data_IF_467087314715
#
_entry.id   IF_467087314715
#
_cell.length_a   1.000
_cell.length_b   1.000
_cell.length_c   1.000
_cell.angle_alpha   90.00
_cell.angle_beta   90.00
_cell.angle_gamma   90.00
#
_symmetry.space_group_name_H-M   'P 1'
#
loop_
_entity.id
_entity.type
_entity.pdbx_description
1 polymer ?
#
# COMPACT_ATOMS: atom_id res chain seq x y z
N UNK A 1 8.70 -2.69 24.91
CA UNK A 1 9.38 -1.64 24.70
C UNK A 1 8.68 -0.91 23.58
N UNK A 2 8.36 0.31 24.20
CA UNK A 2 7.37 1.03 23.22
C UNK A 2 6.88 0.88 21.91
N UNK A 3 5.07 -0.14 21.93
CA UNK A 3 4.73 0.06 20.97
C UNK A 3 4.18 1.74 20.50
N UNK A 4 4.98 1.65 19.36
CA UNK A 4 4.29 3.02 18.41
C UNK A 4 2.65 3.53 18.69
N UNK A 5 2.98 4.33 20.05
CA UNK A 5 1.22 5.06 19.98
C UNK A 5 1.28 6.10 19.27
N UNK A 6 0.79 5.86 17.91
CA UNK A 6 0.17 6.18 17.24
C UNK A 6 -0.57 6.86 17.80
N UNK A 7 -1.17 7.66 18.24
CA UNK A 7 -1.98 8.98 18.79
C UNK A 7 -2.87 9.93 17.85
N UNK A 8 -3.82 9.71 17.83
CA UNK A 8 -4.44 10.94 17.03
C UNK A 8 -3.96 11.94 17.12
N UNK A 9 -3.68 12.68 15.73
CA UNK A 9 -3.18 13.99 15.84
C UNK A 9 -3.86 14.76 16.07
N UNK A 10 -3.76 15.91 16.64
CA UNK A 10 -4.96 17.00 16.39
C UNK A 10 -4.72 17.78 15.06
N UNK A 11 -5.44 19.01 14.68
CA UNK A 11 -5.74 19.27 13.35
C UNK A 11 -3.94 20.37 13.13
N UNK A 12 -4.21 20.58 14.04
CA UNK A 12 -2.41 21.50 14.20
C UNK A 12 -1.47 20.88 14.23
N UNK A 13 -1.39 19.82 14.97
CA UNK A 13 0.03 18.67 15.10
C UNK A 13 0.09 18.29 13.53
N UNK A 14 -1.41 17.48 13.04
CA UNK A 14 -1.71 17.16 11.60
C UNK A 14 -0.71 18.20 10.42
N UNK A 15 -1.61 19.57 10.94
CA UNK A 15 -1.05 20.40 10.21
C UNK A 15 0.48 21.34 9.78
N UNK A 16 1.26 21.05 11.37
CA UNK A 16 3.02 21.12 11.37
C UNK A 16 3.22 19.83 10.47
N UNK A 17 2.91 18.73 10.94
CA UNK A 17 3.82 17.65 10.19
C UNK A 17 3.54 17.95 8.99
N UNK A 18 2.29 18.26 8.20
CA UNK A 18 1.68 18.53 6.45
C UNK A 18 3.21 19.50 5.97
N UNK A 19 3.38 20.26 6.69
CA UNK A 19 4.06 21.86 6.34
C UNK A 19 5.22 21.76 6.10
N UNK A 20 6.21 20.77 7.49
CA UNK A 20 7.28 20.55 7.45
C UNK A 20 8.03 19.88 6.58
N UNK A 21 8.93 20.17 5.68
CA UNK A 21 9.22 19.66 4.59
C UNK A 21 10.74 18.24 5.29
N UNK A 22 10.89 17.18 4.90
CA UNK A 22 12.10 16.84 4.96
C UNK A 22 13.48 16.65 4.21
N UNK A 23 14.06 16.45 5.42
CA UNK A 23 15.51 16.97 5.91
C UNK A 23 15.05 18.43 6.10
N UNK A 24 14.66 19.46 5.87
CA UNK A 24 14.60 20.70 6.87
C UNK A 24 14.65 21.21 8.31
N UNK A 25 15.42 21.69 8.89
CA UNK A 25 15.51 22.63 9.57
C UNK A 25 14.55 23.78 9.90
N UNK A 26 13.58 23.49 10.92
CA UNK A 26 12.88 24.54 11.01
C UNK A 26 12.81 25.25 12.89
N UNK A 27 12.70 26.23 12.85
CA UNK A 27 12.53 27.07 14.43
C UNK A 27 11.02 26.90 14.77
N UNK A 28 10.62 27.27 15.61
CA UNK A 28 9.30 27.33 16.26
C UNK A 28 9.12 28.29 15.64
N UNK A 29 9.25 29.33 15.83
CA UNK A 29 9.10 30.63 14.93
C UNK A 29 8.60 30.46 13.22
N UNK A 30 9.38 29.51 12.62
CA UNK A 30 8.76 29.61 10.98
C UNK A 30 8.00 28.73 11.09
N UNK A 31 7.33 27.67 11.99
CA UNK A 31 6.14 26.75 12.38
C UNK A 31 5.10 27.29 12.40
N UNK A 32 5.57 28.55 13.48
CA UNK A 32 4.34 29.63 13.65
C UNK A 32 3.72 30.33 12.81
N UNK A 33 4.70 30.83 11.89
CA UNK A 33 4.37 31.72 10.69
C UNK A 33 3.50 31.12 9.43
N UNK A 34 4.14 29.81 9.07
CA UNK A 34 3.44 28.29 8.41
C UNK A 34 2.01 27.90 9.10
N UNK A 35 1.57 28.44 10.00
CA UNK A 35 0.05 27.62 10.60
C UNK A 35 -0.97 28.88 10.59
N UNK A 36 -2.03 29.01 10.27
CA UNK A 36 -3.09 29.62 9.69
C UNK A 36 -3.71 30.65 11.36
N UNK A 37 -4.05 31.96 11.46
CA UNK A 37 -3.54 32.59 12.26
C UNK A 37 -5.01 32.01 13.62
N UNK A 38 -4.31 32.21 15.08
CA UNK A 38 -5.43 32.28 15.98
C UNK A 38 -4.14 31.40 17.42
N UNK A 39 -3.58 30.91 17.39
CA UNK A 39 -2.42 30.07 18.34
C UNK A 39 -1.56 30.95 18.26
N UNK A 40 -1.55 30.77 19.99
CA UNK A 40 0.05 31.27 20.21
C UNK A 40 1.33 30.28 19.83
N UNK A 41 2.81 31.06 20.00
CA UNK A 41 3.76 30.25 19.70
C UNK A 41 4.40 29.78 20.89
N UNK A 42 3.77 29.59 21.94
CA UNK A 42 3.41 28.89 23.32
C UNK A 42 3.10 27.27 23.11
N UNK A 43 1.68 27.81 22.38
CA UNK A 43 1.14 26.71 21.92
C UNK A 43 1.68 25.50 20.71
N UNK A 44 2.20 26.40 19.56
CA UNK A 44 2.96 25.76 18.93
C UNK A 44 4.12 25.30 19.64
N UNK A 45 4.81 25.44 20.23
CA UNK A 45 6.08 24.78 20.79
C UNK A 45 5.56 23.80 21.78
N UNK A 46 4.72 23.66 22.38
CA UNK A 46 3.86 22.56 23.03
C UNK A 46 3.79 21.47 22.09
N UNK A 47 3.03 21.95 21.11
CA UNK A 47 2.61 20.72 19.83
C UNK A 47 4.34 20.36 19.09
N UNK A 48 5.31 21.28 18.75
CA UNK A 48 6.74 20.66 18.60
C UNK A 48 7.50 19.49 19.54
N UNK A 49 6.82 20.30 20.97
CA UNK A 49 7.24 19.12 21.92
C UNK A 49 6.79 17.76 22.08
N UNK A 50 5.45 17.13 21.84
CA UNK A 50 4.39 16.41 21.88
C UNK A 50 4.79 15.78 20.14
N UNK A 51 5.52 16.05 19.31
CA UNK A 51 5.65 15.18 17.79
C UNK A 51 7.04 15.28 17.89
N UNK A 52 7.72 15.67 18.96
CA UNK A 52 9.05 15.28 19.75
C UNK A 52 9.12 13.38 20.52
N UNK A 53 8.12 13.88 21.71
CA UNK A 53 7.59 12.77 21.89
C UNK A 53 7.23 11.04 21.18
N UNK A 54 6.29 11.54 20.63
CA UNK A 54 6.00 10.88 19.42
C UNK A 54 6.84 10.47 18.36
N UNK A 55 8.37 10.23 18.15
CA UNK A 55 9.28 10.70 17.50
C UNK A 55 9.54 10.43 16.09
N UNK A 56 8.23 11.92 15.62
CA UNK A 56 7.92 12.51 14.45
C UNK A 56 8.64 13.16 14.01
N UNK A 57 8.86 14.26 15.12
CA UNK A 57 10.13 14.97 14.93
C UNK A 57 11.28 14.89 15.90
N UNK A 58 12.59 15.36 15.17
CA UNK A 58 13.69 15.58 16.21
C UNK A 58 14.21 17.11 16.55
N UNK A 59 14.46 17.24 17.76
CA UNK A 59 14.96 18.27 18.02
C UNK A 59 16.81 18.81 18.01
N UNK A 60 16.82 19.50 17.23
CA UNK A 60 18.88 20.24 17.23
C UNK A 60 18.67 21.03 18.00
N UNK A 61 20.00 21.42 18.82
CA UNK A 61 20.51 22.37 19.32
C UNK A 61 20.22 22.56 21.04
N UNK A 62 20.02 23.94 21.66
CA UNK A 62 19.51 24.55 22.93
C UNK A 62 19.12 25.79 22.55
N UNK A 63 18.41 26.07 23.60
CA UNK A 63 17.68 27.57 23.63
C UNK A 63 16.98 28.35 22.45
N UNK A 64 18.05 29.41 21.95
CA UNK A 64 17.64 30.08 20.86
C UNK A 64 17.78 29.40 19.72
N UNK A 65 19.03 28.58 19.50
CA UNK A 65 19.20 27.93 18.28
C UNK A 65 18.67 26.64 18.30
N UNK A 66 17.45 25.95 18.40
CA UNK A 66 16.22 24.97 18.66
C UNK A 66 15.87 25.10 17.39
N UNK A 67 16.26 23.86 16.38
CA UNK A 67 15.41 23.84 15.36
C UNK A 67 14.85 22.24 15.24
N UNK A 68 13.54 22.09 14.45
CA UNK A 68 13.17 20.75 14.28
C UNK A 68 13.13 20.21 13.14
N UNK A 69 13.85 18.31 13.01
CA UNK A 69 13.50 18.05 12.18
C UNK A 69 12.51 17.24 11.79
N UNK A 70 11.79 16.53 10.49
CA UNK A 70 10.81 15.67 10.79
C UNK A 70 11.80 14.35 10.71
N UNK A 71 11.56 13.70 11.58
CA UNK A 71 11.93 11.89 11.19
C UNK A 71 11.72 10.95 10.29
N UNK A 72 12.16 9.91 10.11
CA UNK A 72 11.80 8.92 9.14
C UNK A 72 10.16 8.84 9.53
N UNK A 73 9.73 7.87 10.81
CA UNK A 73 8.37 8.30 11.45
C UNK A 73 7.68 9.34 10.88
N UNK A 74 8.00 10.74 11.26
CA UNK A 74 7.36 11.60 10.73
C UNK A 74 6.68 11.53 9.38
N UNK A 75 8.19 11.31 8.56
CA UNK A 75 7.82 11.05 7.08
C UNK A 75 6.50 9.87 6.87
N UNK A 76 6.49 9.06 7.29
CA UNK A 76 5.95 7.63 6.97
C UNK A 76 4.88 8.02 7.52
N UNK A 77 4.33 9.01 8.34
CA UNK A 77 3.13 8.76 9.24
C UNK A 77 2.47 10.56 8.75
N UNK A 78 3.11 11.46 7.95
CA UNK A 78 2.73 12.38 7.30
C UNK A 78 1.51 12.20 6.48
N UNK A 79 0.44 13.08 7.11
CA UNK A 79 -0.82 13.05 6.38
C UNK A 79 -1.23 14.01 5.44
N UNK A 80 -0.54 13.47 4.38
CA UNK A 80 -0.81 14.18 3.03
C UNK A 80 -2.01 13.70 2.32
N UNK A 81 -2.93 15.28 1.60
CA UNK A 81 -4.01 15.01 1.07
C UNK A 81 -3.55 14.65 -0.41
N UNK A 82 -3.47 13.49 -0.98
CA UNK A 82 -3.43 13.21 -2.56
C UNK A 82 -4.18 14.14 -3.29
N UNK A 83 -5.39 14.51 -2.91
CA UNK A 83 -6.08 15.05 -4.45
C UNK A 83 -5.45 16.43 -3.95
N UNK A 84 -4.73 16.97 -3.05
CA UNK A 84 -4.25 18.93 -3.04
C UNK A 84 -2.85 18.46 -3.53
N UNK A 85 -2.20 17.54 -2.91
CA UNK A 85 -0.85 17.25 -3.63
C UNK A 85 -0.86 17.07 -5.43
N UNK A 86 -1.27 16.15 -5.84
CA UNK A 86 -1.58 16.25 -7.05
C UNK A 86 -2.18 16.80 -8.20
N UNK A 87 -2.42 18.18 -7.43
CA UNK A 87 -2.77 19.42 -8.19
C UNK A 87 -1.75 20.10 -8.53
N UNK A 88 -0.47 20.15 -7.98
CA UNK A 88 0.67 20.53 -8.42
C UNK A 88 1.42 19.49 -9.40
N UNK A 89 1.63 20.66 -11.01
CA UNK A 89 2.57 19.64 -11.87
C UNK A 89 3.78 18.44 -11.42
N UNK A 90 3.70 17.42 -11.64
CA UNK A 90 5.03 16.34 -11.50
C UNK A 90 6.42 16.93 -10.62
N UNK A 91 6.73 17.83 -11.75
CA UNK A 91 7.63 18.13 -11.56
C UNK A 91 7.91 19.16 -10.65
N UNK A 92 7.25 20.16 -10.19
CA UNK A 92 6.86 21.29 -9.28
C UNK A 92 6.34 20.78 -8.28
N UNK A 93 6.16 19.38 -8.05
CA UNK A 93 6.25 18.71 -6.49
C UNK A 93 6.88 18.68 -5.68
N UNK A 94 6.51 19.04 -3.97
CA UNK A 94 7.88 18.90 -3.34
C UNK A 94 7.64 17.19 -3.06
N UNK A 95 9.40 16.61 -2.37
CA UNK A 95 9.43 15.25 -2.91
C UNK A 95 10.55 14.66 -3.17
N UNK A 96 10.75 13.78 -2.97
CA UNK A 96 11.57 13.18 -3.74
C UNK A 96 11.98 12.54 -5.21
N UNK A 97 12.61 12.43 -6.07
CA UNK A 97 12.75 12.01 -7.48
C UNK A 97 13.59 10.67 -7.49
N UNK A 98 13.44 10.10 -6.59
CA UNK A 98 15.10 8.88 -6.69
C UNK A 98 14.89 8.02 -5.51
N UNK A 99 14.99 6.69 -5.47
CA UNK A 99 14.81 5.62 -4.48
C UNK A 99 15.18 5.75 -3.43
N UNK A 100 14.39 5.43 -2.28
CA UNK A 100 15.06 5.71 -0.64
C UNK A 100 15.20 4.04 -0.16
N UNK A 101 16.70 4.44 -0.23
CA UNK A 101 17.30 3.11 -0.44
C UNK A 101 17.13 2.91 1.46
N UNK A 102 16.80 3.74 2.20
CA UNK A 102 16.58 3.43 4.07
C UNK A 102 15.16 3.30 4.65
N UNK A 103 14.22 3.21 3.42
CA UNK A 103 13.21 2.76 3.84
C UNK A 103 12.40 1.72 4.10
N UNK A 104 13.13 0.49 3.57
CA UNK A 104 12.57 -0.67 4.52
C UNK A 104 13.56 -0.96 5.92
N UNK A 105 14.20 -0.32 5.70
CA UNK A 105 15.16 -0.74 7.27
C UNK A 105 15.00 -0.31 7.95
N UNK A 106 13.86 1.46 7.93
CA UNK A 106 13.29 2.32 8.94
C UNK A 106 11.84 2.09 8.87
N UNK A 107 11.46 0.99 7.96
CA UNK A 107 9.76 0.69 8.65
C UNK A 107 9.54 0.35 9.94
N UNK A 108 9.07 0.73 10.80
CA UNK A 108 8.55 0.27 12.28
C UNK A 108 8.13 -0.71 12.11
N UNK A 109 7.89 -1.70 13.06
CA UNK A 109 7.85 -3.16 13.31
C UNK A 109 5.82 -3.70 13.14
N UNK A 110 5.54 -2.51 13.48
CA UNK A 110 3.97 -2.17 13.41
C UNK A 110 3.44 -1.02 12.17
N UNK A 111 2.61 -0.58 11.59
CA UNK A 111 2.06 0.64 10.64
C UNK A 111 0.78 0.73 11.30
N UNK A 112 0.14 -0.02 12.10
CA UNK A 112 -1.06 0.64 12.58
C UNK A 112 -0.88 1.24 14.03
N UNK A 113 -1.91 2.07 14.33
CA UNK A 113 -2.24 2.46 15.66
C UNK A 113 -2.76 1.48 16.39
N UNK A 114 -2.78 1.43 17.69
CA UNK A 114 -3.13 0.53 18.35
C UNK A 114 -5.02 0.96 18.11
N UNK A 115 -5.66 1.69 18.16
CA UNK A 115 -6.96 2.37 17.72
C UNK A 115 -7.63 1.80 16.38
N UNK A 116 -6.18 1.69 15.08
CA UNK A 116 -6.84 0.90 14.40
C UNK A 116 -6.53 -0.36 14.12
N UNK A 117 -5.57 -1.01 14.69
CA UNK A 117 -5.73 -2.66 15.21
C UNK A 117 -6.80 -3.12 15.92
N UNK A 118 -7.55 -2.17 16.86
CA UNK A 118 -8.35 -3.17 17.47
C UNK A 118 -9.57 -2.77 16.62
N UNK A 119 -10.35 -1.96 16.10
CA UNK A 119 -11.03 -1.91 14.55
C UNK A 119 -10.62 -2.96 13.31
N UNK A 120 -9.69 -3.17 13.45
CA UNK A 120 -9.43 -4.26 12.23
C UNK A 120 -9.82 -5.88 13.35
N UNK A 121 -9.18 -5.96 14.53
CA UNK A 121 -9.22 -7.10 14.58
C UNK A 121 -10.86 -7.27 15.20
N UNK A 122 -11.56 -6.54 15.95
CA UNK A 122 -12.80 -6.84 16.12
C UNK A 122 -13.67 -6.79 14.83
N UNK A 123 -12.89 -6.47 13.60
CA UNK A 123 -13.91 -6.65 12.17
C UNK A 123 -13.16 -8.11 11.82
N UNK A 124 -12.05 -8.78 12.02
CA UNK A 124 -11.76 -9.84 11.67
C UNK A 124 -12.67 -10.94 12.59
N UNK A 125 -12.42 -10.82 13.56
CA UNK A 125 -13.25 -11.64 14.70
C UNK A 125 -14.82 -12.01 14.26
N UNK A 126 -15.62 -10.84 14.00
CA UNK A 126 -17.13 -10.97 13.19
C UNK A 126 -16.89 -11.70 11.75
N UNK A 127 -15.63 -11.17 11.22
CA UNK A 127 -15.78 -12.01 9.99
C UNK A 127 -15.20 -13.25 9.50
N UNK A 128 -14.71 -14.39 11.14
CA UNK A 128 -14.33 -15.55 10.80
C UNK A 128 -14.89 -16.21 11.62
N UNK A 129 -16.24 -15.63 12.45
CA UNK A 129 -17.68 -16.36 12.95
C UNK A 129 -18.48 -16.11 11.71
N UNK A 130 -18.59 -15.20 11.19
CA UNK A 130 -19.81 -15.55 9.47
C UNK A 130 -18.87 -16.76 8.47
N UNK A 131 -17.44 -16.84 8.06
CA UNK A 131 -16.95 -17.64 7.68
C UNK A 131 -17.35 -19.43 8.15
N UNK A 132 -17.34 -19.25 9.07
CA UNK A 132 -17.29 -20.71 9.87
C UNK A 132 -18.95 -21.28 9.12
N UNK A 133 -19.83 -20.33 9.32
CA UNK A 133 -21.53 -21.03 9.13
C UNK A 133 -21.14 -21.28 7.21
N UNK A 134 -21.19 -20.93 6.69
CA UNK A 134 -20.73 -21.03 4.97
C UNK A 134 -20.69 -22.62 4.90
N UNK A 135 -21.47 -23.54 4.07
CA UNK A 135 -21.31 -24.54 3.44
C UNK A 135 -20.46 -24.56 2.60
N UNK A 136 -19.59 -25.97 1.90
CA UNK A 136 -18.65 -25.93 1.06
C UNK A 136 -19.01 -25.12 -0.31
N UNK A 137 -19.93 -25.74 -0.25
CA UNK A 137 -20.20 -24.80 -1.67
C UNK A 137 -20.64 -23.19 -1.58
N UNK A 138 -21.32 -22.89 -0.96
CA UNK A 138 -21.30 -21.45 -0.66
C UNK A 138 -19.95 -21.06 -0.45
N UNK A 139 -18.72 -21.56 0.01
CA UNK A 139 -17.66 -21.06 0.09
C UNK A 139 -17.21 -20.94 -1.04
N UNK A 140 -17.24 -21.89 -2.44
CA UNK A 140 -16.86 -21.98 -3.74
C UNK A 140 -17.26 -21.06 -4.54
N UNK A 141 -18.52 -20.53 -4.29
CA UNK A 141 -19.20 -19.53 -5.31
C UNK A 141 -18.77 -18.04 -4.72
N UNK A 142 -18.50 -17.89 -3.26
CA UNK A 142 -18.21 -16.51 -2.62
C UNK A 142 -16.53 -16.28 -3.25
N UNK A 143 -16.24 -17.37 -3.07
CA UNK A 143 -14.33 -17.34 -3.16
C UNK A 143 -14.68 -17.20 -5.01
N UNK A 144 -15.53 -17.61 -5.95
CA UNK A 144 -16.04 -17.47 -7.32
C UNK A 144 -16.11 -15.90 -7.83
N UNK A 145 -17.23 -15.82 -7.04
CA UNK A 145 -17.22 -14.18 -7.07
C UNK A 145 -16.48 -13.20 -6.91
N UNK A 146 -15.91 -13.79 -5.65
CA UNK A 146 -14.58 -12.49 -5.34
C UNK A 146 -13.45 -12.22 -6.17
N UNK A 147 -13.29 -13.83 -6.70
CA UNK A 147 -12.11 -13.34 -8.03
C UNK A 147 -12.37 -12.85 -9.10
N UNK A 148 -13.80 -12.85 -9.59
CA UNK A 148 -13.82 -12.00 -10.64
C UNK A 148 -14.05 -10.79 -10.25
N UNK A 149 -14.61 -10.03 -9.59
CA UNK A 149 -14.93 -8.84 -8.55
C UNK A 149 -13.37 -8.58 -8.82
N UNK A 150 -12.23 -8.71 -7.78
CA UNK A 150 -10.92 -8.86 -7.81
C UNK A 150 -10.21 -8.48 -9.22
N UNK A 151 -10.10 -9.82 -10.06
CA UNK A 151 -10.13 -9.63 -11.51
C UNK A 151 -10.52 -8.30 -12.36
N UNK A 152 -11.58 -8.14 -12.14
CA UNK A 152 -11.94 -6.95 -13.18
C UNK A 152 -11.32 -5.66 -12.41
N UNK A 153 -11.72 -5.46 -11.14
CA UNK A 153 -11.30 -3.93 -10.73
C UNK A 153 -10.00 -3.63 -10.10
N UNK A 154 -8.69 -4.92 -10.60
CA UNK A 154 -7.46 -4.44 -10.18
C UNK A 154 -6.89 -4.01 -11.56
N UNK A 155 -7.42 -4.90 -12.58
CA UNK A 155 -7.37 -4.50 -13.97
C UNK A 155 -7.83 -2.96 -14.14
N UNK A 156 -9.03 -2.78 -13.89
CA UNK A 156 -9.49 -1.87 -14.16
C UNK A 156 -8.48 -0.28 -13.36
N UNK A 157 -7.84 -0.31 -12.26
CA UNK A 157 -7.37 1.06 -12.03
C UNK A 157 -6.19 0.57 -12.82
N UNK A 158 -5.99 -0.24 -13.40
CA UNK A 158 -4.83 0.05 -14.07
C UNK A 158 -5.05 0.25 -15.50
N UNK A 159 -6.15 0.69 -15.85
CA UNK A 159 -6.71 1.20 -17.26
C UNK A 159 -7.51 0.16 -18.18
N UNK A 160 -7.78 -1.13 -17.51
CA UNK A 160 -8.40 -1.51 -18.47
C UNK A 160 -9.64 -1.30 -18.75
N UNK A 161 -10.55 -1.23 -19.49
CA UNK A 161 -12.06 -0.96 -20.07
C UNK A 161 -12.96 -1.85 -19.81
N UNK A 162 -12.75 -3.38 -19.35
CA UNK A 162 -13.92 -4.14 -18.97
C UNK A 162 -14.90 -3.78 -17.86
N UNK A 163 -15.95 -4.32 -18.15
CA UNK A 163 -17.22 -4.08 -17.13
C UNK A 163 -17.07 -5.30 -16.29
N UNK A 164 -17.80 -5.23 -15.33
CA UNK A 164 -18.12 -6.53 -14.01
C UNK A 164 -18.99 -7.54 -14.94
N UNK A 165 -19.45 -7.05 -15.34
CA UNK A 165 -20.32 -8.10 -16.69
C UNK A 165 -20.08 -9.31 -17.77
N UNK A 166 -19.08 -8.31 -18.39
CA UNK A 166 -17.82 -8.81 -19.47
C UNK A 166 -16.83 -9.47 -18.79
N UNK A 167 -16.49 -9.19 -17.29
CA UNK A 167 -15.50 -9.77 -16.54
C UNK A 167 -16.05 -11.34 -15.95
N UNK A 168 -17.10 -11.11 -15.76
CA UNK A 168 -17.91 -12.40 -15.07
C UNK A 168 -18.34 -13.48 -16.45
N UNK A 169 -18.66 -12.40 -17.56
CA UNK A 169 -19.09 -13.92 -18.92
C UNK A 169 -17.74 -14.31 -19.25
N UNK A 170 -16.46 -13.49 -18.97
CA UNK A 170 -15.15 -13.98 -19.84
C UNK A 170 -14.95 -15.12 -18.57
N UNK A 171 -14.90 -14.83 -17.61
CA UNK A 171 -14.00 -15.95 -16.51
C UNK A 171 -14.89 -16.95 -16.07
N UNK A 172 -16.50 -16.88 -16.44
CA UNK A 172 -17.44 -18.12 -16.23
C UNK A 172 -17.69 -18.81 -17.69
N UNK A 173 -17.75 -18.18 -18.85
CA UNK A 173 -18.10 -18.85 -20.17
C UNK A 173 -17.01 -19.16 -20.59
N UNK A 174 -16.33 -17.99 -20.72
CA UNK A 174 -14.73 -18.03 -21.14
C UNK A 174 -15.14 -17.71 -22.98
N UNK A 175 -16.15 -16.15 -22.69
CA UNK A 175 -16.28 -15.71 -23.74
C UNK A 175 -15.81 -14.30 -23.65
N UNK A 176 -14.81 -13.61 -24.76
CA UNK A 176 -14.28 -12.31 -24.54
C UNK A 176 -15.46 -11.33 -24.71
N UNK A 177 -15.51 -10.22 -24.20
CA UNK A 177 -15.99 -9.19 -24.62
C UNK A 177 -15.95 -8.60 -25.70
N UNK A 178 -16.38 -8.06 -26.72
CA UNK A 178 -16.80 -7.13 -27.99
C UNK A 178 -15.73 -6.14 -28.02
N UNK A 179 -15.03 -5.18 -29.07
CA UNK A 179 -14.62 -3.95 -28.85
C UNK A 179 -12.95 -4.24 -27.65
N UNK A 180 -12.61 -5.44 -27.02
CA UNK A 180 -11.46 -4.98 -26.04
C UNK A 180 -10.17 -5.78 -26.68
N UNK A 181 -9.38 -5.26 -26.60
CA UNK A 181 -7.85 -6.33 -26.78
C UNK A 181 -7.55 -7.15 -26.61
N UNK A 182 -7.01 -7.98 -27.16
CA UNK A 182 -6.74 -9.51 -26.31
C UNK A 182 -5.77 -8.80 -24.82
N UNK A 183 -4.62 -8.20 -25.20
CA UNK A 183 -3.92 -7.74 -23.52
C UNK A 183 -4.78 -7.59 -22.56
N UNK A 184 -6.36 -6.20 -23.02
CA UNK A 184 -6.69 -6.37 -21.71
C UNK A 184 -7.63 -7.69 -21.39
N UNK A 185 -7.73 -8.34 -22.43
CA UNK A 185 -8.61 -9.84 -21.54
C UNK A 185 -7.71 -11.04 -21.26
N UNK A 186 -6.66 -10.49 -21.47
CA UNK A 186 -5.20 -11.71 -20.84
C UNK A 186 -4.98 -11.12 -19.85
N UNK A 187 -5.11 -9.95 -19.23
CA UNK A 187 -4.64 -9.08 -17.93
C UNK A 187 -5.90 -9.56 -17.13
N UNK A 188 -7.07 -9.80 -17.15
CA UNK A 188 -8.30 -10.54 -16.34
C UNK A 188 -7.72 -11.77 -15.97
N UNK A 189 -7.86 -12.75 -17.28
CA UNK A 189 -7.83 -13.77 -17.30
C UNK A 189 -6.51 -14.44 -16.13
N UNK A 190 -5.21 -13.53 -16.91
CA UNK A 190 -4.33 -13.96 -15.76
C UNK A 190 -4.45 -13.61 -14.36
N UNK A 191 -4.94 -12.74 -13.94
CA UNK A 191 -5.29 -12.05 -12.58
C UNK A 191 -5.86 -12.82 -11.96
N UNK A 192 -6.86 -13.67 -12.23
CA UNK A 192 -7.59 -15.42 -12.06
C UNK A 192 -6.45 -16.37 -11.54
N UNK A 193 -5.98 -16.62 -12.88
CA UNK A 193 -4.70 -17.78 -12.63
C UNK A 193 -3.79 -17.45 -11.68
N UNK A 194 -3.08 -16.34 -11.96
CA UNK A 194 -2.13 -15.84 -10.32
C UNK A 194 -2.85 -15.71 -8.95
N UNK A 195 -3.98 -15.93 -9.02
CA UNK A 195 -4.84 -16.08 -7.14
C UNK A 195 -5.16 -17.33 -7.26
N UNK A 196 -5.49 -18.27 -8.28
CA UNK A 196 -5.81 -19.70 -8.20
C UNK A 196 -4.36 -20.39 -7.66
N UNK A 197 -3.25 -19.87 -8.03
CA UNK A 197 -1.84 -20.67 -7.50
C UNK A 197 -1.14 -20.02 -6.52
N UNK A 198 -2.07 -18.78 -6.09
CA UNK A 198 -1.21 -18.47 -4.29
C UNK A 198 -2.01 -19.12 -3.34
N UNK A 199 -3.56 -19.57 -3.86
CA UNK A 199 -4.67 -20.68 -2.77
C UNK A 199 -3.80 -21.69 -2.56
N UNK A 200 -3.43 -22.45 -4.10
CA UNK A 200 -3.04 -23.33 -3.84
C UNK A 200 -1.50 -23.48 -3.23
N UNK A 201 -1.19 -22.67 -3.11
CA UNK A 201 0.64 -22.74 -2.32
C UNK A 201 0.26 -21.56 -1.30
N UNK A 202 -0.89 -21.50 -0.57
CA UNK A 202 -0.56 -20.40 0.58
C UNK A 202 -0.03 -20.97 1.89
N UNK A 203 -0.55 -22.48 1.97
CA UNK A 203 0.27 -23.28 3.16
C UNK A 203 2.10 -22.80 3.03
N UNK A 204 2.26 -23.09 1.93
CA UNK A 204 3.76 -22.96 1.43
C UNK A 204 4.21 -21.63 2.04
N UNK A 205 3.56 -20.48 1.65
CA UNK A 205 3.81 -18.94 1.94
C UNK A 205 3.48 -18.90 3.56
N UNK A 206 2.49 -19.57 3.90
CA UNK A 206 3.04 -19.32 5.32
C UNK A 206 4.08 -19.79 6.07
N UNK A 207 4.87 -20.96 6.05
CA UNK A 207 5.78 -21.36 6.61
C UNK A 207 6.82 -20.88 5.96
N UNK A 208 7.35 -20.63 5.02
CA UNK A 208 8.15 -19.82 4.02
C UNK A 208 8.14 -18.82 4.18
N UNK A 209 7.52 -17.67 4.86
CA UNK A 209 7.22 -16.23 4.29
C UNK A 209 7.11 -15.60 3.06
N UNK A 210 7.25 -14.07 3.04
CA UNK A 210 7.04 -13.65 1.61
C UNK A 210 8.51 -14.02 0.78
N UNK A 211 8.54 -14.52 -0.50
CA UNK A 211 10.31 -14.29 -0.90
C UNK A 211 10.05 -14.29 -2.25
N UNK A 212 11.32 -13.75 -2.59
CA UNK A 212 11.57 -13.10 -3.99
C UNK A 212 10.98 -14.19 -5.19
N UNK A 213 11.81 -15.27 -5.29
CA UNK A 213 10.91 -16.35 -6.16
C UNK A 213 9.45 -16.71 -6.05
N UNK A 214 8.77 -16.33 -4.60
CA UNK A 214 6.87 -16.44 -4.59
C UNK A 214 6.52 -15.06 -5.08
N UNK A 215 7.16 -14.16 -5.46
CA UNK A 215 6.79 -12.58 -6.02
C UNK A 215 6.89 -12.73 -7.91
N UNK A 216 8.12 -13.46 -7.81
CA UNK A 216 8.80 -13.84 -9.53
C UNK A 216 7.46 -14.72 -9.88
N UNK A 217 6.98 -15.57 -9.22
CA UNK A 217 6.14 -16.54 -9.86
C UNK A 217 4.75 -16.06 -10.21
N UNK A 218 4.42 -15.57 -8.69
CA UNK A 218 2.93 -14.41 -9.35
C UNK A 218 2.95 -13.80 -10.28
N UNK A 219 3.56 -12.56 -10.51
CA UNK A 219 4.14 -11.56 -11.69
C UNK A 219 4.38 -12.61 -13.25
N UNK A 220 5.23 -14.04 -12.91
CA UNK A 220 4.88 -14.40 -14.60
C UNK A 220 3.85 -14.94 -14.83
N UNK A 221 2.64 -15.46 -13.79
CA UNK A 221 1.53 -15.91 -14.38
C UNK A 221 0.43 -14.72 -14.73
N UNK A 222 1.05 -13.69 -14.61
CA UNK A 222 -0.24 -11.82 -14.31
C UNK A 222 0.45 -11.56 -15.88
N UNK A 223 1.81 -11.45 -15.89
CA UNK A 223 1.74 -11.00 -17.00
C UNK A 223 2.03 -11.77 -18.36
N UNK A 224 1.76 -13.07 -18.21
CA UNK A 224 2.14 -14.06 -19.25
C UNK A 224 0.82 -13.90 -20.79
N UNK A 225 1.94 -14.26 -22.22
CA UNK A 225 0.80 -13.56 -23.58
C UNK A 225 0.66 -12.24 -23.41
N UNK A 226 1.33 -11.42 -22.39
CA UNK A 226 1.73 -9.65 -22.69
C UNK A 226 2.54 -8.80 -23.34
N UNK A 227 3.75 -9.77 -23.81
CA UNK A 227 4.35 -9.07 -24.17
C UNK A 227 5.60 -8.51 -23.35
N UNK A 228 4.99 -8.64 -21.72
CA UNK A 228 6.27 -8.18 -20.64
C UNK A 228 7.80 -9.44 -20.53
N UNK A 229 8.58 -9.23 -20.56
CA UNK A 229 10.34 -10.18 -19.84
C UNK A 229 9.51 -10.32 -18.77
N UNK A 230 10.01 -11.73 -18.21
CA UNK A 230 9.77 -12.43 -17.45
C UNK A 230 10.74 -12.16 -16.33
N UNK A 231 10.67 -11.97 -14.98
CA UNK A 231 11.49 -11.97 -13.92
C UNK A 231 12.02 -10.25 -13.88
N UNK A 232 13.40 -9.92 -12.73
CA UNK A 232 13.18 -8.46 -12.38
C UNK A 232 13.97 -8.30 -13.92
N UNK A 233 13.86 -6.64 -14.24
CA UNK A 233 14.03 -6.08 -14.87
C UNK A 233 15.53 -5.58 -14.61
N UNK A 234 16.15 -4.52 -15.53
CA UNK A 234 17.50 -4.65 -16.13
C UNK A 234 17.56 -3.00 -16.54
N UNK A 235 16.43 -2.72 -17.03
CA UNK A 235 16.44 -1.14 -17.25
C UNK A 235 15.16 -0.33 -16.89
N UNK A 236 15.36 0.89 -17.34
CA UNK A 236 14.34 2.27 -16.60
C UNK A 236 12.97 1.65 -17.04
N UNK A 237 12.24 2.24 -16.02
CA UNK A 237 10.89 2.06 -15.88
C UNK A 237 9.72 3.38 -15.90
N UNK A 238 9.06 4.52 -16.38
CA UNK A 238 8.37 5.30 -16.29
C UNK A 238 7.36 4.82 -15.44
N UNK A 239 6.82 5.87 -14.78
CA UNK A 239 5.60 5.71 -14.14
C UNK A 239 4.73 7.24 -14.68
N UNK A 240 3.51 7.03 -15.20
CA UNK A 240 3.37 8.18 -15.85
C UNK A 240 2.42 8.92 -14.38
N UNK A 241 2.50 10.07 -14.37
CA UNK A 241 2.14 11.48 -13.51
C UNK A 241 2.94 11.39 -12.21
N UNK A 242 4.01 11.19 -12.39
CA UNK A 242 5.46 11.39 -11.15
C UNK A 242 6.37 11.53 -11.46
N UNK A 243 7.45 12.21 -10.36
CA UNK A 243 9.14 12.55 -10.96
C UNK A 243 9.93 11.45 -10.24
N UNK A 244 9.18 10.77 -10.00
CA UNK A 244 9.31 9.55 -9.40
C UNK A 244 10.25 8.89 -10.21
N UNK A 245 11.78 7.88 -10.09
CA UNK A 245 12.78 7.32 -10.90
C UNK A 245 12.87 6.27 -9.47
N UNK A 246 11.96 4.94 -10.25
CA UNK A 246 12.73 3.64 -9.54
C UNK A 246 13.51 3.22 -9.91
N UNK A 247 14.16 2.47 -9.26
CA UNK A 247 16.05 1.65 -9.28
C UNK A 247 15.57 1.47 -10.49
N UNK A 248 16.85 0.94 -11.52
CA UNK A 248 17.01 1.13 -13.23
C UNK A 248 18.04 -0.72 -13.12
N UNK A 249 19.17 -0.71 -11.85
CA UNK A 249 19.36 -1.80 -11.79
C UNK A 249 18.99 -2.97 -11.53
N UNK A 250 19.10 -4.08 -12.00
CA UNK A 250 18.75 -5.66 -12.01
C UNK A 250 19.35 -6.21 -10.29
N UNK A 251 20.67 -5.82 -9.76
CA UNK A 251 21.21 -6.36 -8.51
C UNK A 251 20.66 -4.97 -7.71
N UNK A 252 20.33 -3.65 -7.86
CA UNK A 252 19.63 -2.88 -6.70
C UNK A 252 18.25 -3.45 -6.58
N UNK A 253 17.55 -3.82 -7.39
CA UNK A 253 16.15 -3.79 -7.63
C UNK A 253 16.12 -5.43 -6.47
N UNK A 254 17.00 -6.59 -6.75
CA UNK A 254 17.11 -8.06 -6.48
C UNK A 254 17.26 -7.53 -5.21
N UNK A 255 18.07 -6.84 -4.38
CA UNK A 255 18.24 -6.20 -2.88
C UNK A 255 17.84 -5.27 -2.56
N UNK A 256 16.55 -4.83 -2.97
CA UNK A 256 15.63 -4.28 -2.47
C UNK A 256 14.31 -4.87 -1.99
N UNK A 257 14.13 -6.11 -2.99
CA UNK A 257 13.00 -7.09 -3.10
C UNK A 257 13.05 -7.81 -1.72
N UNK A 258 14.89 -8.48 -1.67
CA UNK A 258 15.18 -9.15 -0.12
C UNK A 258 15.35 -8.20 0.85
N UNK A 259 15.94 -7.06 0.68
CA UNK A 259 15.06 -6.25 1.84
C UNK A 259 13.53 -6.12 2.10
N UNK A 260 12.87 -5.96 1.22
CA UNK A 260 11.30 -6.26 1.70
C UNK A 260 11.08 -7.42 1.87
N UNK A 261 11.22 -8.61 1.63
CA UNK A 261 10.91 -9.49 1.89
C UNK A 261 11.29 -10.27 3.47
N UNK A 262 12.29 -9.46 3.83
CA UNK A 262 13.17 -9.65 5.32
C UNK A 262 12.50 -8.78 6.16
N UNK A 263 12.08 -7.46 5.97
CA UNK A 263 11.11 -6.60 6.47
C UNK A 263 10.07 -6.97 6.55
N UNK A 264 9.42 -7.41 5.84
CA UNK A 264 7.96 -7.60 6.08
C UNK A 264 7.72 -9.51 6.76
N UNK A 265 9.11 -9.78 6.92
CA UNK A 265 8.67 -11.30 7.11
C UNK A 265 8.77 -11.43 8.96
N UNK A 266 9.50 -10.25 9.22
CA UNK A 266 10.09 -9.70 10.71
C UNK A 266 9.16 -8.73 11.44
N UNK A 267 8.13 -8.07 10.92
CA UNK A 267 7.16 -7.25 11.18
C UNK A 267 6.27 -7.72 12.29
N UNK A 268 5.61 -7.53 12.57
CA UNK A 268 3.89 -7.94 13.71
C UNK A 268 3.24 -7.54 12.95
N UNK A 269 2.21 -8.65 13.55
CA UNK A 269 0.42 -8.54 12.81
C UNK A 269 0.43 -8.80 11.33
N UNK A 270 -0.48 -9.42 11.06
CA UNK A 270 -0.98 -9.38 9.56
C UNK A 270 -1.39 -8.28 8.42
N UNK A 271 -1.79 -7.27 9.32
CA UNK A 271 -2.22 -6.12 8.50
C UNK A 271 -0.40 -5.22 8.35
N UNK A 272 0.07 -5.27 9.29
CA UNK A 272 2.01 -4.73 9.03
C UNK A 272 1.92 -5.09 7.79
N UNK A 273 2.27 -6.53 7.98
CA UNK A 273 2.79 -7.50 6.28
C UNK A 273 2.02 -7.29 5.04
N UNK A 274 0.80 -7.28 4.99
CA UNK A 274 -0.05 -7.60 3.82
C UNK A 274 0.17 -5.58 3.27
N UNK A 275 0.18 -4.71 4.64
CA UNK A 275 0.30 -3.69 3.68
C UNK A 275 1.77 -2.64 3.56
N UNK A 276 2.54 -3.29 4.29
CA UNK A 276 4.18 -3.36 4.15
C UNK A 276 4.36 -4.09 2.32
N UNK A 277 3.94 -5.55 1.67
CA UNK A 277 3.69 -6.09 0.63
C UNK A 277 3.07 -5.10 -0.34
N UNK A 278 1.74 -4.20 0.04
CA UNK A 278 1.30 -3.69 -0.92
C UNK A 278 2.28 -2.14 -1.31
N UNK A 279 2.74 -1.86 -0.36
CA UNK A 279 3.26 -0.57 -0.92
C UNK A 279 5.01 -0.74 -1.48
N UNK A 280 5.56 -1.48 -0.81
CA UNK A 280 6.73 -1.93 -0.95
C UNK A 280 7.01 -2.52 -2.78
N UNK A 281 6.36 -3.26 -2.89
CA UNK A 281 6.60 -3.89 -4.17
C UNK A 281 5.81 -2.91 -5.06
N UNK A 282 4.94 -1.74 -5.18
CA UNK A 282 4.47 -0.80 -5.88
C UNK A 282 5.87 0.32 -6.23
N UNK A 283 6.11 0.35 -4.72
CA UNK A 283 7.57 1.54 -4.65
C UNK A 283 8.61 0.95 -6.09
N UNK A 284 8.95 -0.34 -4.77
CA UNK A 284 10.28 -0.91 -6.43
C UNK A 284 10.16 -1.18 -7.47
N UNK A 285 9.02 -0.86 -7.84
CA UNK A 285 8.76 -1.60 -9.69
C UNK A 285 9.78 -2.69 -9.68
N UNK A 286 9.67 -3.99 -9.52
CA UNK A 286 10.89 -4.65 -9.32
C UNK A 286 10.63 -5.47 -11.00
N UNK A 287 9.63 -5.42 -12.05
CA UNK A 287 9.37 -6.01 -13.05
C UNK A 287 8.72 -5.15 -14.52
N UNK A 288 9.18 -5.65 -15.54
CA UNK A 288 8.65 -4.00 -16.54
C UNK A 288 7.38 -3.75 -16.47
N UNK A 289 6.30 -4.51 -16.46
CA UNK A 289 5.00 -4.11 -16.01
C UNK A 289 4.42 -4.95 -14.92
N UNK A 290 2.88 -4.54 -14.41
CA UNK A 290 2.01 -5.71 -13.48
C UNK A 290 2.48 -5.49 -12.07
N UNK A 291 3.57 -4.54 -11.86
CA UNK A 291 4.39 -4.10 -10.59
C UNK A 291 2.92 -4.24 -9.41
N UNK A 292 1.95 -3.07 -9.87
CA UNK A 292 0.63 -2.86 -8.63
C UNK A 292 -0.06 -3.68 -8.94
N UNK A 293 -0.32 -5.08 -9.81
CA UNK A 293 -1.48 -5.55 -10.10
C UNK A 293 -0.86 -7.26 -8.73
N UNK A 294 0.57 -7.41 -8.84
CA UNK A 294 1.34 -8.52 -8.19
C UNK A 294 0.90 -7.93 -6.85
N UNK A 295 1.52 -6.47 -6.78
CA UNK A 295 1.35 -6.18 -5.05
C UNK A 295 0.10 -6.50 -4.70
N UNK A 296 -0.92 -6.27 -5.13
CA UNK A 296 -2.46 -6.37 -4.74
C UNK A 296 -2.82 -7.91 -4.66
N UNK A 297 -2.33 -8.54 -5.48
CA UNK A 297 -2.45 -10.39 -5.19
C UNK A 297 -1.36 -10.67 -3.91
N UNK A 298 -0.48 -9.99 -4.14
CA UNK A 298 0.87 -10.74 -2.99
C UNK A 298 -0.42 -10.00 -1.47
N UNK A 299 -0.19 -9.13 -1.44
CA UNK A 299 -1.08 -8.52 -0.32
C UNK A 299 -2.55 -9.22 0.55
N UNK A 300 -2.86 -9.53 -0.74
CA UNK A 300 -4.07 -10.37 -0.30
C UNK A 300 -3.37 -12.11 0.15
N UNK A 301 -2.69 -12.47 -0.93
CA UNK A 301 -1.94 -13.67 -0.22
C UNK A 301 -1.53 -13.82 1.55
N UNK A 302 -0.85 -12.58 1.72
CA UNK A 302 -0.69 -12.37 2.92
C UNK A 302 -1.88 -12.37 4.23
N UNK A 303 -2.96 -11.94 3.68
CA UNK A 303 -4.31 -12.02 4.69
C UNK A 303 -4.59 -13.65 4.39
N UNK A 304 -5.06 -13.42 3.17
CA UNK A 304 -5.64 -15.33 3.47
C UNK A 304 -4.81 -16.35 3.91
N UNK A 305 -3.42 -16.27 4.50
CA UNK A 305 -2.49 -16.80 4.67
C UNK A 305 -2.82 -17.28 6.30
N UNK A 306 -3.57 -16.06 7.02
CA UNK A 306 -3.88 -15.92 8.10
C UNK A 306 -5.35 -15.79 8.45
N UNK A 307 -6.17 -16.28 7.21
CA UNK A 307 -7.17 -16.23 7.47
C UNK A 307 -8.09 -15.12 7.95
N UNK A 308 -7.53 -13.51 6.89
CA UNK A 308 -8.08 -12.47 6.70
C UNK A 308 -8.90 -12.30 5.92
N UNK A 309 -9.60 -11.48 5.94
CA UNK A 309 -10.60 -10.92 4.96
C UNK A 309 -9.24 -10.24 3.35
N UNK A 310 -9.73 -10.60 2.60
CA UNK A 310 -9.46 -10.69 1.36
C UNK A 310 -9.33 -9.34 1.07
N UNK A 311 -8.61 -8.51 0.25
CA UNK A 311 -9.02 -6.99 -0.50
C UNK A 311 -9.63 -7.24 -1.53
N UNK A 312 -11.46 -6.56 -2.16
CA UNK A 312 -11.88 -7.01 -3.20
C UNK A 312 -11.63 -5.47 -3.94
N UNK A 313 -10.92 -4.47 -3.37
CA UNK A 313 -10.79 -2.78 -4.18
C UNK A 313 -12.32 -2.33 -4.83
N UNK A 314 -13.02 -3.75 -4.36
CA UNK A 314 -14.19 -3.45 -5.29
C UNK A 314 -15.38 -1.74 -5.78
N UNK A 315 -15.08 -0.94 -4.24
CA UNK A 315 -15.51 0.17 -3.58
C UNK A 315 -14.06 1.04 -3.84
N UNK A 316 -13.05 0.90 -4.29
CA UNK A 316 -12.13 2.10 -4.31
C UNK A 316 -12.12 2.98 -5.87
N UNK A 317 -12.30 4.15 -5.36
CA UNK A 317 -12.19 5.28 -6.58
C UNK A 317 -10.55 4.83 -7.04
N UNK A 318 -10.74 4.63 -8.66
CA UNK A 318 -9.59 4.44 -9.25
C UNK A 318 -8.18 5.65 -9.03
N UNK A 319 -8.84 7.15 -9.40
CA UNK A 319 -7.97 8.35 -9.11
C UNK A 319 -7.87 8.35 -7.55
N UNK A 320 -8.48 8.44 -6.98
CA UNK A 320 -7.80 8.48 -5.52
C UNK A 320 -6.86 7.15 -4.86
N UNK A 321 -6.96 6.05 -5.48
CA UNK A 321 -5.97 4.97 -5.33
C UNK A 321 -4.88 5.33 -6.05
N UNK A 322 -4.67 5.94 -7.46
CA UNK A 322 -3.17 6.24 -8.04
C UNK A 322 -2.46 7.72 -7.78
N UNK A 323 -3.70 8.76 -6.88
CA UNK A 323 -3.15 10.04 -6.05
C UNK A 323 -2.41 9.27 -4.67
N UNK A 324 -3.14 8.38 -3.89
CA UNK A 324 -2.72 7.84 -2.97
C UNK A 324 -1.60 7.57 -3.28
N UNK A 325 -0.91 6.29 -4.48
CA UNK A 325 0.33 5.80 -4.26
C UNK A 325 1.48 6.42 -5.03
N UNK A 326 0.95 7.53 -5.76
CA UNK A 326 1.45 8.90 -6.24
C UNK A 326 2.18 9.63 -4.84
N UNK A 327 1.62 9.73 -4.15
CA UNK A 327 2.30 10.63 -2.39
C UNK A 327 3.27 9.64 -1.94
N UNK A 328 2.83 8.46 -1.88
CA UNK A 328 4.14 7.47 -1.31
C UNK A 328 5.44 7.28 -1.83
N UNK A 329 5.21 7.27 -3.11
CA UNK A 329 6.57 7.30 -4.49
C UNK A 329 7.32 8.60 -3.91
N UNK A 330 6.03 9.80 -4.37
CA UNK A 330 7.50 10.65 -3.97
C UNK A 330 7.86 11.73 -2.47
N UNK A 331 6.64 11.08 -1.90
CA UNK A 331 6.82 11.52 -0.29
C UNK A 331 7.22 10.48 1.18
N UNK A 332 6.79 9.05 0.58
CA UNK A 332 6.80 8.23 1.13
C UNK A 332 6.08 8.44 2.30
N UNK A 333 5.09 8.93 2.39
CA UNK A 333 3.85 8.87 3.52
C UNK A 333 3.31 7.60 3.25
N UNK A 334 2.39 6.97 4.34
CA UNK A 334 1.93 5.21 4.23
C UNK A 334 0.12 6.10 4.31
N UNK A 335 0.02 6.98 5.20
CA UNK A 335 -1.33 7.91 5.26
C UNK A 335 -2.31 7.75 4.54
N UNK A 336 -2.35 8.34 3.20
CA UNK A 336 -3.34 7.92 2.36
C UNK A 336 -3.76 6.63 1.63
N UNK A 337 -2.46 5.76 1.26
CA UNK A 337 -2.63 4.32 0.72
C UNK A 337 -3.20 3.57 2.12
N UNK A 338 -2.90 3.73 3.47
CA UNK A 338 -3.24 3.24 4.56
C UNK A 338 -4.82 3.43 4.85
N UNK A 339 -5.37 4.48 4.47
CA UNK A 339 -6.62 5.22 4.74
C UNK A 339 -7.43 3.86 3.76
N UNK A 340 -6.83 3.80 2.48
CA UNK A 340 -7.48 3.20 1.07
C UNK A 340 -7.82 1.30 1.78
N UNK A 341 -6.22 0.71 2.38
CA UNK A 341 -6.23 -0.24 2.87
C UNK A 341 -7.46 -0.62 3.68
N UNK A 342 -7.36 0.28 4.85
CA UNK A 342 -8.32 0.04 6.38
C UNK A 342 -9.83 0.12 5.53
N UNK A 343 -10.02 0.93 4.43
CA UNK A 343 -11.36 1.34 5.12
C UNK A 343 -11.66 -0.49 3.30
N UNK A 344 -10.55 -0.71 2.42
CA UNK A 344 -10.86 -1.68 1.80
C UNK A 344 -11.21 -3.15 2.40
N UNK A 345 -10.51 -3.73 3.30
CA UNK A 345 -10.48 -4.47 4.54
C UNK A 345 -11.66 -4.11 5.19
N UNK A 346 -12.51 -3.48 6.00
CA UNK A 346 -13.64 -3.54 6.72
C UNK A 346 -14.89 -3.68 5.52
N UNK A 347 -14.70 -3.47 4.70
CA UNK A 347 -15.82 -3.07 3.42
C UNK A 347 -15.35 -4.98 2.99
N UNK A 348 -14.54 -5.04 2.75
CA UNK A 348 -14.50 -7.03 2.10
C UNK A 348 -15.04 -7.60 3.21
N UNK A 349 -14.34 -7.59 4.57
CA UNK A 349 -14.81 -8.63 5.79
C UNK A 349 -16.38 -8.50 6.10
N UNK A 350 -16.99 -7.15 5.33
CA UNK A 350 -18.42 -7.05 6.04
C UNK A 350 -18.78 -7.62 4.59
N UNK A 351 -18.72 -7.99 3.45
CA UNK A 351 -19.57 -8.39 1.94
C UNK A 351 -19.18 -9.55 1.54
N UNK A 352 -18.39 -10.04 1.73
CA UNK A 352 -17.51 -11.49 1.59
C UNK A 352 -17.31 -12.20 2.60
N UNK A 353 -17.63 -13.41 2.09
CA UNK A 353 -17.24 -14.89 2.89
C UNK A 353 -16.46 -15.58 2.57
N UNK A 354 -15.12 -15.29 2.08
CA UNK A 354 -13.89 -16.02 1.72
C UNK A 354 -13.30 -16.65 2.60
N UNK A 355 -13.53 -17.95 2.24
CA UNK A 355 -12.51 -18.95 3.07
C UNK A 355 -11.48 -19.89 2.55
N UNK A 356 -9.83 -19.15 2.97
CA UNK A 356 -8.84 -19.99 2.26
C UNK A 356 -8.89 -21.34 2.37
N UNK A 357 -8.38 -22.40 1.62
CA UNK A 357 -8.17 -23.95 2.18
C UNK A 357 -7.03 -24.07 2.62
#
# INVERSE_FOLDING_TARGET
>A
MNDTNILQLNIRQTEILEKIQPKKLVSSSEVFKLLDSGVSLVTVKRDLEYLVGLKYLERKGKGRSTSYEKTTLGVLFSPIDPSKYNKTEPDMRSGRGDFNFSLFDEFPKNLFSVKEKEMLDVTTGRYREKIKSVSPVGQMKELERFVIELSWKSSKIEGNTYTLLDTERLLREGIPAEGHTPDETAMIINHKKAFSFILENIKEMRTNGITVPFIEKVHELLVADLKVKRGLRSGLVGIIGTKYKPLDNKYQIKEALEGLCTAVNRMEGVFTKAFAVLVGISYIQPFEDGNKRAARLLCNAVLLSSNYAPLSYRSVDEINYRESILVFYEMNSLVPMKKIFIEQYLFSAQNYLVNAP
#
